data_IF_551954168672
#
_entry.id   IF_551954168672
#
_cell.length_a   1.000
_cell.length_b   1.000
_cell.length_c   1.000
_cell.angle_alpha   90.00
_cell.angle_beta   90.00
_cell.angle_gamma   90.00
#
_symmetry.space_group_name_H-M   'P 1'
#
loop_
_entity.id
_entity.type
_entity.pdbx_description
1 polymer ?
#
# COMPACT_ATOMS: atom_id res chain seq x y z
N UNK A 1 1.93 9.75 20.36
CA UNK A 1 1.40 8.19 19.61
C UNK A 1 2.16 7.48 18.19
N UNK A 2 2.00 6.64 19.01
CA UNK A 2 2.81 5.03 18.44
C UNK A 2 2.46 4.85 17.09
N UNK A 3 3.56 5.01 16.04
CA UNK A 3 3.32 4.18 14.86
C UNK A 3 2.47 3.66 14.42
N UNK A 4 2.01 2.33 15.58
CA UNK A 4 1.36 1.49 15.65
C UNK A 4 -0.57 1.99 15.43
N UNK A 5 -0.31 3.31 16.31
CA UNK A 5 -1.52 4.19 16.29
C UNK A 5 -1.86 4.98 15.55
N UNK A 6 -0.81 5.72 14.80
CA UNK A 6 -0.81 6.37 13.31
C UNK A 6 -1.58 5.60 12.41
N UNK A 7 -1.25 4.24 12.71
CA UNK A 7 -1.60 3.27 10.75
C UNK A 7 -3.26 3.12 11.27
N UNK A 8 -3.14 2.47 12.63
CA UNK A 8 -4.40 2.20 12.71
C UNK A 8 -5.66 3.18 13.00
N UNK A 9 -5.31 4.57 13.43
CA UNK A 9 -5.81 5.50 12.80
C UNK A 9 -6.78 5.98 11.47
N UNK A 10 -5.44 6.12 10.45
CA UNK A 10 -5.58 5.93 9.21
C UNK A 10 -6.40 4.80 8.84
N UNK A 11 -6.29 3.16 9.12
CA UNK A 11 -7.16 2.35 8.39
C UNK A 11 -8.53 2.28 8.85
N UNK A 12 -8.98 3.20 10.03
CA UNK A 12 -10.55 3.97 10.66
C UNK A 12 -11.03 4.77 10.11
N UNK A 13 -10.34 5.78 9.07
CA UNK A 13 -10.32 6.88 8.34
C UNK A 13 -11.69 6.73 7.90
N UNK A 14 -12.36 7.47 7.93
CA UNK A 14 -13.95 6.96 7.22
C UNK A 14 -14.56 8.39 6.33
N UNK A 15 -13.42 9.63 6.23
CA UNK A 15 -13.49 10.78 5.97
C UNK A 15 -12.71 10.90 4.67
N UNK A 16 -12.70 11.85 3.51
CA UNK A 16 -14.14 11.51 3.04
C UNK A 16 -14.54 10.46 2.38
N UNK A 17 -16.11 10.21 2.87
CA UNK A 17 -17.34 9.24 2.59
C UNK A 17 -17.02 8.77 1.08
N UNK A 18 -16.90 10.11 0.36
CA UNK A 18 -16.53 9.56 -1.36
C UNK A 18 -15.82 10.20 -1.54
N UNK A 19 -14.74 9.20 -2.59
CA UNK A 19 -13.75 9.01 -2.74
C UNK A 19 -13.38 8.67 -4.47
N UNK A 20 -12.52 9.63 -5.25
CA UNK A 20 -12.20 9.01 -6.37
C UNK A 20 -10.99 8.61 -6.19
N UNK A 21 -10.54 7.20 -6.77
CA UNK A 21 -9.34 6.54 -6.76
C UNK A 21 -8.33 7.33 -7.60
N UNK A 22 -7.43 7.16 -7.60
CA UNK A 22 -6.21 7.21 -8.55
C UNK A 22 -5.85 6.23 -9.89
N UNK A 23 -6.40 6.23 -10.87
CA UNK A 23 -6.21 4.84 -11.53
C UNK A 23 -4.95 4.40 -11.82
N UNK A 24 -4.50 2.87 -12.00
CA UNK A 24 -3.22 2.63 -11.65
C UNK A 24 -2.86 3.32 -13.58
N UNK A 25 -1.17 3.60 -13.42
CA UNK A 25 -0.71 4.24 -14.95
C UNK A 25 -0.42 3.18 -15.88
N UNK A 26 -0.61 1.92 -15.73
CA UNK A 26 -0.76 1.02 -16.90
C UNK A 26 -1.70 0.47 -17.44
N UNK A 27 -2.00 -0.03 -18.49
CA UNK A 27 -3.04 -0.91 -18.72
C UNK A 27 -2.90 -2.49 -18.74
N UNK A 28 -4.35 -3.37 -18.20
CA UNK A 28 -3.99 -4.51 -17.94
C UNK A 28 -3.42 -5.90 -19.00
N UNK A 29 -3.22 -4.89 -20.72
CA UNK A 29 -3.47 -5.61 -21.30
C UNK A 29 -1.47 -5.89 -21.85
N UNK A 30 -0.74 -4.62 -21.02
CA UNK A 30 0.33 -4.48 -21.19
C UNK A 30 1.59 -5.44 -20.81
N UNK A 31 2.70 -5.90 -21.22
CA UNK A 31 3.25 -6.89 -20.49
C UNK A 31 4.11 -6.32 -19.45
N UNK A 32 4.79 -7.67 -18.53
CA UNK A 32 5.02 -7.08 -16.92
C UNK A 32 6.09 -5.77 -16.66
N UNK A 33 7.26 -5.74 -17.86
CA UNK A 33 8.15 -5.00 -17.55
C UNK A 33 7.74 -4.04 -18.43
N UNK A 34 6.49 -3.20 -18.90
CA UNK A 34 6.25 -2.41 -19.03
C UNK A 34 5.64 -1.66 -17.94
N UNK A 35 4.68 -2.52 -17.41
CA UNK A 35 3.87 -2.14 -16.47
C UNK A 35 4.71 -1.26 -15.19
N UNK A 36 5.52 -2.61 -14.69
CA UNK A 36 6.95 -2.43 -14.16
C UNK A 36 7.97 -0.57 -14.31
N UNK A 37 8.21 -0.61 -15.31
CA UNK A 37 8.69 0.78 -15.53
C UNK A 37 7.58 1.71 -15.32
N UNK A 38 6.51 1.31 -15.96
CA UNK A 38 5.61 2.97 -15.42
C UNK A 38 5.14 3.30 -13.93
N UNK A 39 4.89 1.78 -13.20
CA UNK A 39 5.57 2.46 -11.97
C UNK A 39 6.15 2.38 -10.95
N UNK A 40 7.23 2.61 -11.76
CA UNK A 40 8.43 3.38 -11.19
C UNK A 40 8.56 5.08 -11.24
N UNK A 41 8.19 4.69 -12.90
CA UNK A 41 8.07 6.70 -13.21
C UNK A 41 7.03 7.32 -12.51
N UNK A 42 5.97 6.71 -12.38
CA UNK A 42 5.23 7.14 -11.60
C UNK A 42 5.18 7.22 -9.84
N UNK A 43 5.74 6.67 -9.26
CA UNK A 43 5.83 6.86 -8.00
C UNK A 43 7.08 7.56 -8.32
N UNK A 44 8.23 7.72 -8.71
CA UNK A 44 9.26 8.73 -8.25
C UNK A 44 8.49 9.99 -9.40
N UNK A 45 7.66 10.38 -10.02
CA UNK A 45 6.88 11.42 -10.69
C UNK A 45 6.47 12.20 -9.54
N UNK A 46 5.22 11.38 -8.82
CA UNK A 46 4.60 11.65 -7.99
C UNK A 46 5.50 12.50 -6.00
N UNK A 47 6.48 11.57 -5.96
CA UNK A 47 7.22 11.81 -4.70
C UNK A 47 7.90 12.81 -5.36
N UNK A 48 8.80 13.12 -6.53
CA UNK A 48 8.91 14.63 -6.73
C UNK A 48 8.19 15.80 -6.73
N UNK A 49 6.90 15.45 -7.61
CA UNK A 49 5.75 16.80 -7.87
C UNK A 49 5.26 16.90 -5.68
N UNK A 50 5.80 15.98 -4.81
CA UNK A 50 5.18 16.33 -3.77
C UNK A 50 3.75 15.75 -3.52
N UNK A 51 3.12 15.12 -4.25
CA UNK A 51 1.48 14.76 -4.06
C UNK A 51 1.78 13.47 -2.90
N UNK A 52 1.81 13.75 -1.95
CA UNK A 52 1.82 12.76 -1.04
C UNK A 52 0.24 10.97 -1.19
N UNK A 53 -0.57 11.57 -1.19
CA UNK A 53 -1.26 10.73 -1.58
C UNK A 53 -1.15 9.54 -2.58
N UNK A 54 -1.45 10.60 -4.54
CA UNK A 54 -0.78 9.56 -5.16
C UNK A 54 0.48 8.81 -5.05
N UNK A 55 1.61 9.44 -4.62
CA UNK A 55 2.82 8.81 -4.05
C UNK A 55 2.44 7.26 -3.42
N UNK A 56 1.35 7.15 -1.98
CA UNK A 56 1.34 6.15 -1.57
C UNK A 56 0.29 4.64 -2.06
N UNK A 57 -0.48 5.79 -3.32
CA UNK A 57 -1.24 4.97 -4.11
C UNK A 57 -0.47 4.18 -5.40
N UNK A 58 0.63 4.84 -5.80
CA UNK A 58 1.55 4.34 -6.15
C UNK A 58 2.28 3.38 -5.91
N UNK A 59 2.72 3.06 -5.06
CA UNK A 59 3.79 2.40 -4.29
C UNK A 59 2.82 0.77 -3.49
N UNK A 60 1.05 1.38 -3.30
CA UNK A 60 0.07 0.30 -3.20
C UNK A 60 0.58 -0.70 -4.18
N UNK A 61 -0.23 0.01 -6.06
CA UNK A 61 0.29 -0.24 -6.86
C UNK A 61 1.20 -1.14 -7.34
N UNK A 62 2.23 -0.81 -7.07
CA UNK A 62 3.64 -1.50 -7.10
C UNK A 62 3.88 -2.62 -6.82
N UNK A 63 3.27 -2.90 -5.30
CA UNK A 63 3.60 -3.58 -4.43
C UNK A 63 2.61 -4.65 -4.93
N UNK A 64 1.14 -4.55 -5.67
CA UNK A 64 0.27 -5.38 -5.91
C UNK A 64 0.92 -5.86 -7.45
N UNK A 65 1.72 -5.25 -8.31
CA UNK A 65 2.28 -5.88 -9.18
C UNK A 65 3.27 -7.04 -8.97
N UNK A 66 3.75 -6.40 -7.79
CA UNK A 66 5.21 -7.58 -7.39
C UNK A 66 4.65 -8.50 -6.91
N UNK A 67 3.42 -8.13 -6.08
CA UNK A 67 3.23 -9.91 -5.20
C UNK A 67 1.65 -10.76 -5.83
N UNK A 68 0.97 -9.94 -6.74
CA UNK A 68 -0.27 -10.71 -6.99
C UNK A 68 -0.06 -11.01 -8.69
N UNK A 69 0.97 -9.85 -9.77
CA UNK A 69 0.59 -9.97 -11.31
C UNK A 69 2.42 -11.10 -11.57
N UNK A 70 3.31 -11.16 -11.06
CA UNK A 70 4.14 -11.85 -10.73
C UNK A 70 3.99 -13.57 -11.66
N UNK A 71 4.27 -13.69 -12.53
CA UNK A 71 3.83 -15.01 -13.14
C UNK A 71 4.69 -16.33 -11.94
N UNK A 72 5.59 -16.08 -11.48
CA UNK A 72 6.45 -17.03 -10.32
C UNK A 72 7.43 -16.43 -9.60
N UNK A 73 8.16 -16.67 -8.05
CA UNK A 73 8.51 -15.90 -7.43
C UNK A 73 10.16 -15.64 -7.76
N UNK A 74 10.52 -16.18 -9.31
CA UNK A 74 11.92 -15.90 -9.73
C UNK A 74 11.81 -14.50 -10.57
N UNK A 75 10.46 -14.48 -10.93
CA UNK A 75 10.10 -13.05 -11.88
C UNK A 75 10.08 -12.02 -10.45
N UNK A 76 9.56 -12.54 -9.54
CA UNK A 76 9.19 -11.50 -8.87
C UNK A 76 10.17 -11.11 -7.54
N UNK A 77 11.34 -12.37 -7.55
CA UNK A 77 12.42 -11.72 -6.79
C UNK A 77 13.41 -10.66 -8.24
N UNK A 78 13.30 -11.18 -9.16
CA UNK A 78 14.03 -10.51 -10.45
C UNK A 78 14.01 -8.69 -10.47
N UNK A 79 12.47 -8.85 -10.31
CA UNK A 79 12.18 -6.97 -10.00
C UNK A 79 12.10 -6.41 -9.08
N UNK A 80 11.82 -6.76 -8.06
CA UNK A 80 12.33 -6.50 -6.15
C UNK A 80 13.44 -5.93 -6.20
N UNK A 81 14.59 -6.86 -6.89
CA UNK A 81 16.46 -6.97 -7.30
C UNK A 81 16.23 -5.55 -7.55
N UNK A 82 15.85 -4.63 -8.45
CA UNK A 82 15.28 -3.36 -8.78
C UNK A 82 15.29 -2.31 -7.90
N UNK A 83 14.19 -2.69 -7.12
CA UNK A 83 14.42 -1.73 -5.85
C UNK A 83 14.91 -1.61 -4.95
N UNK A 84 14.93 0.03 -4.15
CA UNK A 84 15.90 -0.33 -2.91
C UNK A 84 15.90 -1.36 -2.26
N UNK A 85 16.51 -1.73 -1.10
CA UNK A 85 16.17 -1.98 0.04
C UNK A 85 14.84 -1.72 0.91
N UNK A 86 14.83 -0.47 1.40
CA UNK A 86 14.07 1.03 1.30
C UNK A 86 12.61 0.47 0.93
N UNK A 87 12.12 0.56 -0.61
CA UNK A 87 11.77 0.41 -1.21
C UNK A 87 10.69 -1.16 -1.09
N UNK A 88 11.72 -1.94 -1.49
CA UNK A 88 11.56 -3.22 -1.19
C UNK A 88 10.68 -3.59 -0.10
N UNK A 89 10.45 -3.09 1.41
CA UNK A 89 9.79 -3.42 2.43
C UNK A 89 8.33 -2.55 2.44
N UNK A 90 8.31 -1.27 1.59
CA UNK A 90 7.80 -0.05 1.67
C UNK A 90 6.66 -1.00 0.78
N UNK A 91 7.21 -1.82 -0.16
CA UNK A 91 5.56 -1.55 -1.38
C UNK A 91 4.77 -2.60 -0.81
N UNK A 92 5.82 -3.88 -0.61
CA UNK A 92 4.96 -5.32 0.01
C UNK A 92 4.12 -4.67 1.03
N UNK A 93 4.67 -3.66 2.38
CA UNK A 93 3.93 -3.66 3.35
C UNK A 93 2.64 -2.82 3.28
N UNK A 94 3.08 -1.76 2.12
CA UNK A 94 1.66 -0.77 1.77
C UNK A 94 0.82 -1.60 1.10
N UNK A 95 0.93 -2.49 0.19
CA UNK A 95 0.17 -3.19 -0.38
C UNK A 95 -0.62 -4.42 0.60
N UNK A 96 0.17 -5.27 1.48
CA UNK A 96 -0.76 -5.90 1.92
C UNK A 96 -1.51 -5.52 3.40
N UNK A 97 -0.76 -4.10 3.77
CA UNK A 97 -1.65 -3.33 4.98
C UNK A 97 -3.73 -2.64 4.31
N UNK A 98 -3.46 -2.72 3.07
CA UNK A 98 -4.18 -2.32 1.95
C UNK A 98 -5.11 -2.92 1.11
N UNK A 99 -4.79 -4.15 1.40
CA UNK A 99 -5.06 -5.26 0.31
C UNK A 99 -6.38 -5.57 0.16
N UNK A 100 -7.09 -5.42 1.59
CA UNK A 100 -8.99 -5.87 1.66
C UNK A 100 -9.16 -4.29 1.49
N UNK A 101 -8.88 -3.35 2.20
CA UNK A 101 -9.67 -2.15 2.45
C UNK A 101 -9.52 -1.65 0.84
N UNK A 102 -8.45 -1.49 -0.07
CA UNK A 102 -9.08 -0.49 -1.24
C UNK A 102 -7.74 0.58 -1.32
N UNK A 103 -8.11 1.29 -2.66
CA UNK A 103 -6.83 2.13 -2.90
C UNK A 103 -7.77 3.44 -2.22
N UNK A 104 -9.29 3.46 -2.31
CA UNK A 104 -9.90 4.31 -1.47
C UNK A 104 -9.83 4.43 0.04
N UNK A 105 -9.41 3.24 0.80
CA UNK A 105 -8.82 3.48 2.05
C UNK A 105 -7.40 4.42 2.22
N UNK A 106 -6.84 4.59 1.05
CA UNK A 106 -5.09 5.35 0.82
C UNK A 106 -5.99 6.61 0.63
N UNK A 107 -6.51 6.72 0.01
CA UNK A 107 -7.09 8.26 0.09
C UNK A 107 -7.76 8.89 1.26
N UNK A 108 -8.14 8.42 1.76
CA UNK A 108 -8.50 9.05 3.18
C UNK A 108 -7.66 8.52 4.76
N UNK A 109 -6.37 8.24 4.09
CA UNK A 109 -5.20 8.40 4.63
C UNK A 109 -4.75 9.83 5.56
N UNK A 110 -4.51 10.07 6.66
CA UNK A 110 -3.98 11.15 7.00
C UNK A 110 -1.88 11.78 7.56
N UNK A 111 -2.24 10.32 8.29
CA UNK A 111 -0.90 10.24 9.35
C UNK A 111 0.39 9.22 8.80
N UNK A 112 -0.26 8.66 7.55
CA UNK A 112 0.84 7.41 7.12
C UNK A 112 1.67 7.83 6.22
N UNK A 113 3.12 7.34 6.81
CA UNK A 113 4.42 7.76 6.01
C UNK A 113 5.45 6.28 6.05
N UNK A 114 5.92 6.64 4.60
CA UNK A 114 7.20 5.44 4.94
C UNK A 114 8.11 5.42 6.11
N UNK A 115 8.24 5.98 7.17
CA UNK A 115 8.89 6.40 8.43
C UNK A 115 8.20 5.23 9.17
N UNK A 116 6.52 5.69 9.26
CA UNK A 116 5.80 4.85 9.88
C UNK A 116 6.02 3.22 9.59
N UNK A 117 5.69 2.83 8.65
CA UNK A 117 5.19 1.71 7.93
C UNK A 117 6.49 0.87 7.80
N UNK A 118 7.65 1.57 8.45
CA UNK A 118 9.04 0.64 8.54
C UNK A 118 9.71 0.93 10.41
N UNK A 119 9.16 1.71 10.67
CA UNK A 119 9.25 1.42 12.71
C UNK A 119 8.62 0.71 13.35
N UNK A 120 6.98 0.08 12.62
CA UNK A 120 6.47 -1.12 12.92
C UNK A 120 7.14 -2.33 12.94
N UNK A 121 7.41 -2.72 13.97
CA UNK A 121 7.75 -4.12 14.29
C UNK A 121 7.09 -5.14 13.55
N UNK A 122 7.52 -6.00 13.11
CA UNK A 122 6.77 -7.38 12.02
C UNK A 122 5.74 -8.27 13.05
N UNK A 123 5.29 -8.54 14.06
CA UNK A 123 4.38 -8.55 14.78
C UNK A 123 3.32 -7.34 15.02
N UNK A 124 3.54 -5.98 15.15
CA UNK A 124 2.36 -4.74 15.35
C UNK A 124 2.00 -4.91 13.58
N UNK A 125 2.97 -5.36 12.44
CA UNK A 125 2.41 -4.99 11.11
C UNK A 125 1.34 -6.25 10.99
N UNK A 126 1.78 -7.27 11.51
CA UNK A 126 0.60 -8.69 11.15
C UNK A 126 -0.65 -8.21 12.06
N UNK A 127 -0.98 -7.47 13.35
CA UNK A 127 -1.57 -6.77 14.12
C UNK A 127 -2.71 -5.81 13.06
N UNK A 128 -1.67 -5.01 11.85
CA UNK A 128 -1.95 -4.15 11.50
C UNK A 128 -2.95 -4.59 10.63
N UNK A 129 -2.24 -5.73 9.50
CA UNK A 129 -3.27 -6.06 8.33
C UNK A 129 -4.47 -7.15 8.86
N UNK A 130 -4.73 -7.94 10.02
CA UNK A 130 -5.72 -8.64 10.90
C UNK A 130 -6.50 -7.71 11.16
N UNK A 131 -6.43 -6.24 11.77
CA UNK A 131 -7.11 -5.18 12.19
C UNK A 131 -7.83 -4.83 10.21
N UNK A 132 -6.84 -4.64 9.51
CA UNK A 132 -7.25 -3.95 8.40
C UNK A 132 -8.60 -4.63 7.47
N UNK A 133 -8.21 -6.28 7.99
CA UNK A 133 -9.21 -7.23 7.53
C UNK A 133 -10.63 -7.33 8.46
N UNK A 134 -10.50 -7.09 9.55
CA UNK A 134 -11.53 -6.93 10.71
C UNK A 134 -12.25 -5.94 10.10
N UNK A 135 -11.63 -4.60 9.95
CA UNK A 135 -12.47 -3.80 9.49
C UNK A 135 -13.24 -4.14 8.07
N UNK A 136 -12.46 -3.78 7.18
CA UNK A 136 -13.22 -5.01 6.11
C UNK A 136 -14.49 -5.55 5.81
N UNK A 137 -14.63 -6.89 6.66
CA UNK A 137 -15.58 -7.79 7.36
C UNK A 137 -16.35 -6.79 8.45
N UNK A 138 -16.35 -5.72 9.05
CA UNK A 138 -17.53 -5.04 9.65
C UNK A 138 -17.40 -5.53 11.20
N UNK A 139 -16.27 -6.54 11.46
CA UNK A 139 -16.29 -7.41 12.93
C UNK A 139 -15.68 -6.63 14.00
N UNK A 140 -15.11 -5.27 13.72
CA UNK A 140 -13.75 -4.70 15.02
C UNK A 140 -14.87 -4.21 15.77
N UNK A 141 -15.65 -4.05 15.44
CA UNK A 141 -16.83 -3.63 16.73
C UNK A 141 -17.47 -5.10 17.93
N UNK A 142 -17.15 -6.08 17.30
CA UNK A 142 -17.44 -7.30 18.08
C UNK A 142 -16.73 -7.84 19.16
N UNK A 143 -15.32 -6.96 19.11
CA UNK A 143 -14.18 -7.47 19.61
C UNK A 143 -13.88 -6.79 21.33
N UNK A 144 -15.01 -6.03 21.37
CA UNK A 144 -14.88 -4.99 22.32
C UNK A 144 -15.66 -5.10 23.40
N UNK A 145 -16.13 -6.00 24.30
CA UNK A 145 -16.84 -6.23 25.57
C UNK A 145 -15.92 -6.39 26.92
#
# INVERSE_FOLDING_TARGET
MTPYQCILKDLRETQPEYVIPYPKPYEDNMNFEEKFRLMNEATERSKRVGDRVLWLVNLFYLGQLLERQTKDNKQRNYYRQQLTEHYRTIVTRMFYLFEYLGVEQIMRTIRITLTLLREVSQTEFQKLVTKALQIFNGVENLSGE
#
